data_IF_796342482789
#
_entry.id   IF_796342482789
#
_cell.length_a   1.000
_cell.length_b   1.000
_cell.length_c   1.000
_cell.angle_alpha   90.00
_cell.angle_beta   90.00
_cell.angle_gamma   90.00
#
_symmetry.space_group_name_H-M   'P 1'
#
loop_
_entity.id
_entity.type
_entity.pdbx_description
1 polymer ?
#
# COMPACT_ATOMS: atom_id res chain seq x y z
N UNK A 1 5.78 -21.09 37.52
CA UNK A 1 6.18 -22.96 36.97
C UNK A 1 4.90 -23.54 36.47
N UNK A 2 4.02 -23.70 35.98
CA UNK A 2 3.22 -23.94 35.30
C UNK A 2 3.34 -25.21 34.32
N UNK A 3 3.25 -26.12 35.25
CA UNK A 3 3.25 -28.09 34.41
C UNK A 3 2.56 -28.12 33.43
N UNK A 4 2.38 -27.10 31.75
CA UNK A 4 1.36 -27.94 30.76
C UNK A 4 2.43 -29.51 30.59
N UNK A 5 1.23 -30.04 31.33
CA UNK A 5 1.21 -31.59 31.47
C UNK A 5 1.07 -31.78 29.71
N UNK A 6 2.22 -32.68 28.62
CA UNK A 6 1.89 -32.79 27.82
C UNK A 6 0.93 -33.89 27.18
N UNK A 7 -0.52 -33.54 27.46
CA UNK A 7 -1.29 -33.91 26.65
C UNK A 7 -1.40 -33.40 25.10
N UNK A 8 -0.70 -33.83 24.20
CA UNK A 8 -0.52 -33.49 23.11
C UNK A 8 -1.97 -33.74 22.49
N UNK A 9 -2.71 -32.82 22.40
CA UNK A 9 -3.81 -33.09 21.50
C UNK A 9 -3.54 -34.08 20.37
N UNK A 10 -3.40 -35.01 20.26
CA UNK A 10 -3.51 -36.18 18.84
C UNK A 10 -4.90 -35.64 18.25
N UNK A 11 -5.01 -34.50 17.09
CA UNK A 11 -6.15 -34.20 16.45
C UNK A 11 -6.36 -35.72 15.85
N UNK A 12 -7.36 -36.33 16.10
CA UNK A 12 -7.48 -37.48 15.34
C UNK A 12 -7.82 -37.18 13.75
N UNK A 13 -7.39 -38.22 12.87
CA UNK A 13 -6.94 -37.76 11.80
C UNK A 13 -8.44 -38.23 11.08
N UNK A 14 -9.63 -38.69 11.84
CA UNK A 14 -11.16 -38.76 11.53
C UNK A 14 -11.90 -37.39 11.52
N UNK A 15 -11.72 -36.39 11.55
CA UNK A 15 -12.13 -35.12 11.54
C UNK A 15 -12.41 -35.21 9.72
N UNK A 16 -13.18 -35.65 9.16
CA UNK A 16 -13.59 -35.38 7.90
C UNK A 16 -13.78 -34.02 7.95
N UNK A 17 -13.05 -33.31 7.92
CA UNK A 17 -13.43 -31.62 7.81
C UNK A 17 -13.88 -31.24 6.49
N UNK A 18 -14.15 -32.15 5.41
CA UNK A 18 -15.00 -31.55 3.37
C UNK A 18 -16.45 -32.09 4.65
N UNK A 19 -17.02 -32.89 5.64
CA UNK A 19 -18.12 -33.14 6.31
C UNK A 19 -18.52 -31.69 6.96
N UNK A 20 -17.68 -31.57 8.39
CA UNK A 20 -17.53 -30.28 8.91
C UNK A 20 -17.57 -29.31 8.03
N UNK A 21 -16.94 -28.91 6.77
CA UNK A 21 -17.60 -27.58 5.66
C UNK A 21 -18.81 -27.79 5.42
N UNK A 22 -19.15 -28.89 4.99
CA UNK A 22 -20.54 -28.61 4.64
C UNK A 22 -21.83 -29.07 5.23
N UNK A 23 -21.42 -28.83 7.00
CA UNK A 23 -22.35 -28.73 7.84
C UNK A 23 -22.68 -27.26 8.16
N UNK A 24 -21.26 -26.36 8.07
CA UNK A 24 -21.19 -25.44 7.83
C UNK A 24 -22.18 -24.85 7.10
N UNK A 25 -21.89 -25.74 5.74
CA UNK A 25 -22.52 -24.60 4.55
C UNK A 25 -23.72 -24.83 4.29
N UNK A 26 -24.52 -25.86 5.48
CA UNK A 26 -26.15 -26.20 5.68
C UNK A 26 -26.48 -24.92 6.66
N UNK A 27 -25.77 -24.51 7.43
CA UNK A 27 -26.29 -23.73 8.89
C UNK A 27 -26.30 -22.14 8.08
N UNK A 28 -27.89 -22.32 7.30
CA UNK A 28 -28.17 -21.19 7.17
C UNK A 28 -28.60 -20.62 8.16
N UNK A 29 -28.82 -20.53 9.32
CA UNK A 29 -29.31 -20.50 10.57
C UNK A 29 -28.68 -19.15 11.57
N UNK A 30 -27.79 -18.25 10.64
CA UNK A 30 -27.41 -17.95 11.70
C UNK A 30 -28.92 -16.14 11.21
N UNK A 31 -29.64 -16.97 10.25
CA UNK A 31 -30.56 -15.78 9.38
C UNK A 31 -31.57 -14.82 10.00
N UNK A 32 -31.73 -15.19 11.79
CA UNK A 32 -32.64 -14.24 12.33
C UNK A 32 -32.01 -12.60 12.90
N UNK A 33 -30.95 -12.63 12.93
CA UNK A 33 -29.73 -11.80 14.04
C UNK A 33 -28.90 -11.70 12.57
N UNK A 34 -28.62 -12.28 11.51
CA UNK A 34 -27.59 -11.57 10.10
C UNK A 34 -28.61 -11.31 9.85
N UNK A 35 -29.57 -11.49 9.18
CA UNK A 35 -30.94 -10.80 7.88
C UNK A 35 -31.49 -9.82 8.56
N UNK A 36 -31.26 -9.32 9.74
CA UNK A 36 -32.09 -8.30 10.64
C UNK A 36 -31.50 -6.92 10.10
N UNK A 37 -32.82 -5.70 9.26
CA UNK A 37 -32.17 -4.58 8.70
C UNK A 37 -31.11 -3.79 10.09
N UNK A 38 -29.95 -4.48 10.04
CA UNK A 38 -28.86 -3.66 10.95
C UNK A 38 -28.89 -2.52 10.27
N UNK A 39 -28.76 -1.11 11.38
CA UNK A 39 -28.62 0.05 11.14
C UNK A 39 -27.42 0.44 11.65
N UNK A 40 -26.49 1.25 11.17
CA UNK A 40 -25.19 2.19 11.64
C UNK A 40 -25.13 3.60 11.07
N UNK A 41 -24.35 4.51 11.89
CA UNK A 41 -24.67 5.48 12.56
C UNK A 41 -22.99 6.21 11.69
N UNK A 42 -22.86 4.98 11.01
CA UNK A 42 -21.19 5.38 11.07
C UNK A 42 -21.11 6.41 9.40
N UNK A 43 -19.77 7.20 9.46
CA UNK A 43 -19.89 8.00 8.42
C UNK A 43 -17.99 8.17 8.12
N UNK A 44 -18.14 8.14 7.11
CA UNK A 44 -16.79 7.58 6.24
C UNK A 44 -16.82 8.66 5.60
N UNK A 45 -15.02 9.66 5.00
CA UNK A 45 -14.98 10.05 4.34
C UNK A 45 -14.90 8.88 2.74
N UNK A 46 -14.86 10.08 1.67
CA UNK A 46 -15.06 8.99 0.67
C UNK A 46 -14.85 9.87 -0.62
N UNK A 47 -14.58 9.56 -1.87
CA UNK A 47 -14.40 9.86 -2.61
C UNK A 47 -16.21 10.17 -3.34
N UNK A 48 -15.61 11.41 -4.27
CA UNK A 48 -17.39 11.68 -5.40
C UNK A 48 -18.10 10.50 -6.02
N UNK A 49 -19.36 10.59 -6.20
CA UNK A 49 -19.53 9.74 -7.03
C UNK A 49 -19.21 9.96 -8.33
N UNK A 50 -18.70 11.50 -8.71
CA UNK A 50 -18.21 11.43 -10.61
C UNK A 50 -16.31 10.92 -10.51
N UNK A 51 -16.01 10.95 -9.50
CA UNK A 51 -15.11 10.29 -9.27
C UNK A 51 -15.12 8.63 -9.81
N UNK A 52 -15.99 8.44 -8.93
CA UNK A 52 -15.75 6.79 -9.39
C UNK A 52 -16.19 6.44 -10.66
N UNK A 53 -16.84 7.43 -10.98
CA UNK A 53 -17.74 7.04 -12.24
C UNK A 53 -16.47 7.39 -13.74
N UNK A 54 -15.43 8.19 -13.15
CA UNK A 54 -14.43 8.12 -13.98
C UNK A 54 -13.26 7.16 -14.10
N UNK A 55 -13.20 6.78 -12.96
CA UNK A 55 -12.25 5.51 -12.42
C UNK A 55 -13.25 4.07 -13.50
N UNK A 56 -14.79 3.99 -13.08
CA UNK A 56 -15.16 2.84 -13.76
C UNK A 56 -15.42 3.27 -15.32
N UNK A 57 -15.22 4.18 -15.97
CA UNK A 57 -15.13 4.85 -17.33
C UNK A 57 -13.53 4.21 -17.91
N UNK A 58 -13.00 4.27 -17.08
CA UNK A 58 -11.61 4.17 -17.42
C UNK A 58 -11.20 2.52 -17.56
N UNK A 59 -11.53 2.21 -16.55
CA UNK A 59 -11.77 0.64 -16.65
C UNK A 59 -12.37 -0.16 -17.75
N UNK A 60 -13.58 0.13 -17.40
CA UNK A 60 -14.86 -0.22 -19.23
C UNK A 60 -13.80 -0.18 -20.39
N UNK A 61 -13.14 1.56 -20.79
CA UNK A 61 -12.03 1.77 -21.93
C UNK A 61 -11.45 0.71 -22.32
N UNK A 62 -10.49 0.07 -21.10
CA UNK A 62 -9.49 -0.85 -21.35
C UNK A 62 -10.23 -2.44 -21.50
N UNK A 63 -10.87 -2.69 -20.64
CA UNK A 63 -11.77 -3.89 -20.96
C UNK A 63 -12.34 -4.05 -22.10
N UNK A 64 -12.92 -3.26 -22.77
CA UNK A 64 -12.92 -2.58 -24.35
C UNK A 64 -11.92 -3.22 -25.33
N UNK A 65 -10.52 -2.50 -24.63
CA UNK A 65 -9.41 -2.59 -25.93
C UNK A 65 -9.03 -4.25 -25.64
N UNK A 66 -9.39 -4.96 -25.05
CA UNK A 66 -8.52 -5.93 -24.67
C UNK A 66 -9.83 -7.18 -24.40
N UNK A 67 -11.19 -7.21 -24.73
CA UNK A 67 -12.03 -7.53 -25.19
C UNK A 67 -12.52 -8.75 -23.84
N UNK A 68 -12.89 -8.00 -22.82
CA UNK A 68 -12.98 -8.29 -21.56
C UNK A 68 -14.42 -7.93 -21.52
N UNK A 69 -15.58 -8.81 -21.30
CA UNK A 69 -16.95 -8.64 -20.43
C UNK A 69 -17.28 -7.87 -19.30
N UNK A 70 -15.94 -8.61 -18.06
CA UNK A 70 -16.22 -8.30 -16.95
C UNK A 70 -14.49 -8.20 -16.61
N UNK A 71 -14.45 -7.11 -15.33
CA UNK A 71 -13.29 -7.15 -14.63
C UNK A 71 -13.60 -7.35 -12.97
N UNK A 72 -12.94 -8.50 -12.50
CA UNK A 72 -12.64 -8.91 -11.09
C UNK A 72 -11.49 -7.78 -10.71
N UNK A 73 -12.06 -7.42 -9.97
CA UNK A 73 -10.60 -5.93 -8.82
C UNK A 73 -10.85 -6.80 -7.59
N UNK A 74 -9.88 -7.21 -7.46
CA UNK A 74 -9.21 -8.12 -6.56
C UNK A 74 -9.25 -7.25 -5.17
N UNK A 75 -9.28 -7.53 -3.51
CA UNK A 75 -8.80 -7.14 -2.82
C UNK A 75 -7.89 -8.02 -1.43
N UNK A 76 -6.52 -8.12 -1.24
CA UNK A 76 -6.29 -8.53 -0.77
C UNK A 76 -6.10 -8.27 0.79
N UNK A 77 -5.48 -9.55 1.51
CA UNK A 77 -6.03 -9.54 3.21
C UNK A 77 -4.75 -8.77 3.93
N UNK A 78 -3.70 -7.64 3.25
CA UNK A 78 -2.66 -7.22 3.14
C UNK A 78 -2.94 -5.75 3.80
N UNK A 79 -2.44 -5.51 5.01
CA UNK A 79 -2.65 -4.43 6.16
C UNK A 79 -2.09 -3.11 4.85
N UNK A 80 -1.34 -3.80 4.08
CA UNK A 80 -0.11 -2.25 3.48
C UNK A 80 -1.04 -1.88 2.06
N UNK A 81 -1.76 -2.67 1.64
CA UNK A 81 -3.37 -2.45 0.31
C UNK A 81 -4.08 -1.99 0.81
N UNK A 82 -4.67 -2.17 1.92
CA UNK A 82 -6.10 -1.89 2.21
C UNK A 82 -6.89 -2.58 0.99
N UNK A 83 -6.62 -3.43 0.49
CA UNK A 83 -7.26 -4.28 -0.66
C UNK A 83 -7.43 -2.93 -1.71
N UNK A 84 -6.03 -2.89 -2.31
CA UNK A 84 -5.54 -2.21 -3.35
C UNK A 84 -7.08 -1.83 -4.69
N UNK A 85 -7.46 -2.96 -5.04
CA UNK A 85 -8.26 -2.80 -6.44
C UNK A 85 -10.21 -2.47 -5.99
N UNK A 86 -10.07 -3.21 -5.27
CA UNK A 86 -11.43 -2.69 -4.21
C UNK A 86 -11.40 -1.83 -4.07
N UNK A 87 -9.98 -1.27 -3.21
CA UNK A 87 -10.36 0.32 -2.46
C UNK A 87 -9.92 1.22 -3.68
N UNK A 88 -10.00 0.99 -4.79
CA UNK A 88 -9.82 2.02 -5.83
C UNK A 88 -11.26 1.67 -6.71
N UNK A 89 -11.50 0.71 -6.91
CA UNK A 89 -13.10 0.11 -7.46
C UNK A 89 -13.99 0.71 -6.43
N UNK A 90 -14.05 0.61 -5.64
CA UNK A 90 -15.41 1.07 -4.44
C UNK A 90 -15.05 1.69 -3.70
N UNK A 91 -13.87 2.38 -3.04
CA UNK A 91 -13.62 2.61 -1.80
C UNK A 91 -13.17 2.12 -0.68
N UNK A 92 -13.53 0.58 -0.58
CA UNK A 92 -13.65 0.02 0.26
C UNK A 92 -12.48 0.19 1.18
N UNK A 93 -12.06 0.33 2.43
CA UNK A 93 -11.04 -0.31 3.51
C UNK A 93 -11.19 -1.02 4.44
N UNK A 94 -10.66 -1.81 4.25
CA UNK A 94 -11.00 -2.84 5.54
C UNK A 94 -9.21 -3.65 6.37
N UNK A 95 -9.51 -3.36 7.21
CA UNK A 95 -8.26 -3.68 8.07
C UNK A 95 -8.34 -4.87 8.38
N UNK A 96 -9.17 -5.83 8.36
CA UNK A 96 -9.27 -6.94 8.51
C UNK A 96 -8.13 -8.64 8.49
N UNK A 97 -7.83 -7.68 7.11
CA UNK A 97 -7.09 -8.73 6.17
C UNK A 97 -8.11 -9.46 5.43
N UNK A 98 -9.23 -9.66 5.25
CA UNK A 98 -10.02 -10.77 4.60
C UNK A 98 -10.27 -10.16 2.68
N UNK A 99 -10.39 -11.71 1.96
CA UNK A 99 -10.29 -11.07 0.65
C UNK A 99 -11.79 -10.76 0.18
N UNK A 100 -11.92 -9.73 -0.53
CA UNK A 100 -13.03 -8.73 -1.10
C UNK A 100 -12.56 -8.96 -2.49
N UNK A 101 -13.85 -9.18 -3.01
CA UNK A 101 -13.58 -8.70 -4.84
C UNK A 101 -14.87 -7.89 -5.13
N UNK A 102 -14.40 -6.79 -6.28
CA UNK A 102 -15.37 -6.08 -6.96
C UNK A 102 -15.74 -6.84 -8.32
N UNK A 103 -17.10 -6.87 -9.25
CA UNK A 103 -17.32 -7.35 -10.47
C UNK A 103 -18.00 -5.98 -10.58
N UNK A 104 -17.29 -5.72 -11.96
CA UNK A 104 -17.35 -4.49 -12.81
C UNK A 104 -17.93 -5.00 -14.03
N UNK A 105 -18.59 -5.17 -14.96
CA UNK A 105 -19.33 -4.88 -15.65
C UNK A 105 -19.11 -4.52 -17.25
N UNK A 106 -18.60 -5.12 -18.21
CA UNK A 106 -18.70 -4.09 -19.15
C UNK A 106 -19.76 -2.87 -19.16
N UNK A 107 -20.78 -3.24 -18.95
CA UNK A 107 -22.37 -2.79 -19.14
C UNK A 107 -22.91 -3.15 -17.97
N UNK A 108 -23.88 -2.01 -17.08
CA UNK A 108 -24.33 -2.19 -15.67
C UNK A 108 -23.60 -2.09 -14.57
N UNK A 109 -24.28 -2.15 -13.67
CA UNK A 109 -23.79 -1.63 -12.77
C UNK A 109 -22.53 -2.54 -11.69
N UNK A 110 -21.39 -2.09 -11.37
CA UNK A 110 -20.63 -3.24 -10.18
C UNK A 110 -21.39 -3.92 -9.39
N UNK A 111 -21.16 -4.87 -8.77
CA UNK A 111 -21.36 -5.63 -7.09
C UNK A 111 -20.00 -5.87 -6.58
N UNK A 112 -20.08 -5.41 -5.05
CA UNK A 112 -18.99 -5.60 -4.30
C UNK A 112 -19.55 -6.83 -3.40
N UNK A 113 -18.51 -8.05 -3.49
CA UNK A 113 -18.35 -9.67 -2.26
C UNK A 113 -17.49 -9.07 -1.07
N UNK A 114 -18.44 -8.20 -0.32
CA UNK A 114 -17.69 -8.12 0.87
C UNK A 114 -17.82 -9.65 1.94
N UNK A 115 -16.56 -9.73 2.70
CA UNK A 115 -16.60 -10.85 3.92
C UNK A 115 -18.10 -11.16 4.26
N UNK A 116 -18.48 -10.16 4.80
CA UNK A 116 -19.23 -10.04 5.76
C UNK A 116 -20.81 -10.40 5.45
N UNK A 117 -21.56 -10.16 6.51
CA UNK A 117 -23.09 -10.28 6.38
C UNK A 117 -23.22 -9.41 7.05
N UNK A 118 -25.20 -9.03 8.01
CA UNK A 118 -25.41 -8.11 8.49
C UNK A 118 -25.34 -6.82 8.24
N UNK A 119 -24.71 -6.30 9.81
CA UNK A 119 -24.46 -4.80 9.81
C UNK A 119 -23.39 -4.56 9.40
N UNK A 120 -21.98 -5.47 9.23
CA UNK A 120 -20.85 -5.21 8.38
C UNK A 120 -21.56 -4.81 6.56
N UNK A 121 -22.44 -5.30 6.60
CA UNK A 121 -22.84 -5.30 4.90
C UNK A 121 -23.43 -3.73 5.10
N UNK A 122 -24.35 -3.17 5.64
CA UNK A 122 -25.02 -1.93 5.93
C UNK A 122 -23.74 -0.92 6.63
N UNK A 123 -22.48 -1.28 7.25
CA UNK A 123 -21.55 -0.06 7.41
C UNK A 123 -20.75 -0.16 5.99
N UNK A 124 -20.36 -1.08 5.15
CA UNK A 124 -19.52 -1.59 4.17
C UNK A 124 -20.40 -0.47 3.35
N UNK A 125 -21.33 -0.70 2.95
CA UNK A 125 -22.66 0.71 1.65
C UNK A 125 -22.90 1.78 2.71
N UNK A 126 -22.17 2.07 3.86
CA UNK A 126 -22.18 3.60 4.09
C UNK A 126 -20.78 4.17 3.56
N UNK A 127 -19.85 2.90 3.35
CA UNK A 127 -18.03 3.43 3.17
C UNK A 127 -18.24 3.80 1.45
N UNK A 128 -18.68 2.83 0.65
CA UNK A 128 -17.80 2.38 -0.73
C UNK A 128 -19.21 3.48 -1.77
N UNK A 129 -19.28 3.15 -3.05
CA UNK A 129 -19.61 3.90 -3.96
C UNK A 129 -20.56 3.07 -4.70
N UNK A 130 -20.15 1.98 -4.46
CA UNK A 130 -21.11 0.81 -5.32
C UNK A 130 -22.10 0.33 -4.13
N UNK A 131 -23.31 0.43 -5.17
CA UNK A 131 -25.05 0.34 -4.13
C UNK A 131 -25.35 -1.14 -4.24
N UNK A 132 -24.61 -2.46 -5.06
CA UNK A 132 -25.01 -3.96 -5.01
C UNK A 132 -23.93 -4.27 -4.06
N UNK A 133 -23.89 -4.41 -3.01
CA UNK A 133 -22.64 -4.79 -1.48
C UNK A 133 -23.32 -6.50 -1.34
N UNK A 134 -22.78 -7.46 -1.49
CA UNK A 134 -23.67 -8.69 -1.25
C UNK A 134 -22.42 -9.75 -0.30
N UNK A 135 -22.95 -10.18 0.39
CA UNK A 135 -21.95 -11.51 1.55
C UNK A 135 -21.10 -12.01 0.60
N UNK A 136 -20.02 -12.27 0.72
CA UNK A 136 -19.02 -13.62 0.50
C UNK A 136 -19.47 -15.22 1.37
N UNK A 137 -20.61 -15.63 1.21
CA UNK A 137 -20.74 -16.54 2.06
C UNK A 137 -20.17 -17.03 3.08
N UNK A 138 -19.67 -16.52 3.88
CA UNK A 138 -18.77 -17.27 4.84
C UNK A 138 -17.13 -17.87 4.21
N UNK A 139 -16.73 -16.75 3.65
CA UNK A 139 -15.37 -17.35 2.97
C UNK A 139 -15.66 -18.36 1.69
N UNK A 140 -17.18 -18.41 1.03
CA UNK A 140 -17.10 -18.96 0.09
C UNK A 140 -17.20 -17.86 -1.00
N UNK A 141 -15.78 -16.99 -1.48
CA UNK A 141 -16.21 -16.25 -2.12
C UNK A 141 -16.30 -16.67 -3.32
N UNK A 142 -15.62 -17.32 -3.99
CA UNK A 142 -15.06 -17.86 -5.56
C UNK A 142 -16.96 -18.49 -5.83
N UNK A 143 -17.92 -19.16 -4.97
CA UNK A 143 -19.11 -19.39 -5.11
C UNK A 143 -20.10 -17.91 -5.47
N UNK A 144 -20.06 -16.88 -4.14
CA UNK A 144 -20.43 -15.90 -4.43
C UNK A 144 -20.18 -14.91 -5.65
N UNK A 145 -19.26 -15.23 -6.28
CA UNK A 145 -18.79 -14.63 -7.31
C UNK A 145 -19.12 -15.23 -8.64
N UNK A 146 -19.02 -16.42 -8.45
CA UNK A 146 -19.66 -17.28 -9.92
C UNK A 146 -20.92 -16.77 -9.93
N UNK A 147 -22.00 -17.31 -8.74
CA UNK A 147 -23.03 -17.20 -8.84
C UNK A 147 -23.72 -15.47 -9.22
N UNK A 148 -22.87 -14.66 -8.89
CA UNK A 148 -23.32 -13.09 -9.24
C UNK A 148 -22.76 -13.42 -10.81
N UNK A 149 -21.83 -14.02 -11.03
CA UNK A 149 -21.59 -13.90 -12.98
C UNK A 149 -22.56 -14.59 -13.81
N UNK A 150 -23.69 -15.81 -13.09
CA UNK A 150 -23.98 -16.05 -13.76
C UNK A 150 -25.50 -15.52 -13.82
N UNK A 151 -25.96 -14.74 -12.43
CA UNK A 151 -27.12 -13.43 -12.54
C UNK A 151 -26.88 -12.69 -13.68
N UNK A 152 -25.39 -12.36 -14.17
CA UNK A 152 -25.35 -11.07 -15.08
C UNK A 152 -24.82 -12.01 -16.58
N UNK A 153 -25.49 -13.40 -16.68
CA UNK A 153 -25.82 -13.99 -18.14
C UNK A 153 -24.10 -14.04 -18.49
N UNK A 154 -22.97 -14.60 -17.65
CA UNK A 154 -21.61 -14.48 -17.76
C UNK A 154 -21.42 -15.68 -18.29
N UNK A 155 -22.14 -16.51 -18.07
CA UNK A 155 -21.37 -18.24 -18.15
C UNK A 155 -20.67 -18.73 -19.44
N UNK A 156 -20.00 -17.70 -20.70
CA UNK A 156 -19.63 -17.91 -21.75
C UNK A 156 -18.82 -16.56 -21.78
N UNK A 157 -18.93 -15.58 -20.80
CA UNK A 157 -17.73 -14.54 -20.92
C UNK A 157 -16.43 -14.71 -20.98
N UNK A 158 -15.50 -13.61 -21.06
CA UNK A 158 -14.61 -13.28 -20.86
C UNK A 158 -14.06 -12.44 -19.85
N UNK A 159 -13.85 -12.57 -19.04
CA UNK A 159 -13.31 -12.18 -17.42
C UNK A 159 -12.13 -12.23 -17.19
N UNK A 160 -11.68 -10.54 -16.91
CA UNK A 160 -10.32 -10.15 -16.34
C UNK A 160 -10.58 -10.31 -14.62
N UNK A 161 -9.19 -10.51 -14.54
CA UNK A 161 -9.22 -11.07 -12.65
C UNK A 161 -7.75 -9.99 -12.79
N UNK A 162 -8.11 -8.87 -11.77
CA UNK A 162 -6.66 -8.22 -11.50
C UNK A 162 -5.42 -8.52 -10.47
N UNK A 163 -5.33 -9.80 -9.97
CA UNK A 163 -4.85 -10.60 -9.05
C UNK A 163 -3.49 -11.00 -9.68
N UNK A 164 -2.32 -10.46 -8.90
CA UNK A 164 -0.95 -10.57 -9.27
C UNK A 164 -0.75 -11.70 -8.57
N UNK A 165 1.03 -12.08 -8.93
CA UNK A 165 1.65 -13.12 -8.60
C UNK A 165 2.51 -12.62 -7.73
N UNK A 166 3.00 -11.26 -8.25
CA UNK A 166 4.45 -10.65 -7.56
C UNK A 166 3.98 -9.60 -6.50
N UNK A 167 4.69 -8.91 -6.67
CA UNK A 167 5.26 -7.38 -5.37
C UNK A 167 3.96 -6.97 -5.12
N UNK A 168 2.83 -7.07 -5.69
CA UNK A 168 1.65 -6.14 -5.35
C UNK A 168 1.11 -7.26 -4.44
N UNK A 169 0.18 -6.89 -3.48
CA UNK A 169 -1.22 -7.35 -2.73
C UNK A 169 -2.37 -7.88 -2.97
N UNK A 170 -2.27 -7.85 -4.44
CA UNK A 170 -3.26 -8.08 -5.29
C UNK A 170 -3.54 -9.68 -5.73
N UNK A 171 -4.26 -10.68 -4.69
CA UNK A 171 -4.39 -12.00 -5.09
C UNK A 171 -5.52 -12.29 -4.77
N UNK A 172 -5.91 -13.34 -5.20
CA UNK A 172 -6.95 -14.21 -4.97
C UNK A 172 -6.58 -15.10 -4.65
N UNK A 173 -7.59 -16.15 -3.94
CA UNK A 173 -7.50 -17.17 -3.13
C UNK A 173 -7.58 -18.42 -4.11
N UNK A 174 -6.93 -19.62 -4.30
CA UNK A 174 -7.13 -20.53 -5.40
C UNK A 174 -8.41 -21.14 -5.01
N UNK A 175 -8.87 -21.26 -4.04
CA UNK A 175 -10.41 -21.81 -4.06
C UNK A 175 -11.37 -20.98 -4.39
N UNK A 176 -11.07 -19.52 -4.33
CA UNK A 176 -12.02 -18.90 -5.44
C UNK A 176 -11.93 -19.25 -6.64
N UNK A 177 -11.11 -19.29 -6.81
CA UNK A 177 -10.73 -19.10 -8.13
C UNK A 177 -11.00 -20.78 -8.88
N UNK A 178 -10.99 -21.69 -8.74
CA UNK A 178 -11.47 -22.97 -8.76
C UNK A 178 -12.90 -23.15 -8.72
N UNK A 179 -13.57 -22.58 -7.47
CA UNK A 179 -14.63 -22.49 -7.33
C UNK A 179 -15.86 -21.87 -8.68
N UNK A 180 -15.05 -20.54 -8.87
CA UNK A 180 -14.98 -19.66 -9.83
C UNK A 180 -15.29 -20.56 -11.50
N UNK A 181 -14.17 -21.42 -11.46
CA UNK A 181 -14.25 -22.68 -12.56
C UNK A 181 -15.02 -23.56 -12.52
N UNK A 182 -15.54 -24.00 -11.77
CA UNK A 182 -16.16 -24.93 -11.64
C UNK A 182 -17.66 -24.25 -11.87
N UNK A 183 -17.77 -23.54 -11.04
CA UNK A 183 -19.48 -23.28 -11.29
C UNK A 183 -19.59 -22.14 -13.12
N UNK A 184 -18.61 -21.63 -13.56
CA UNK A 184 -18.37 -21.11 -15.03
C UNK A 184 -17.36 -22.11 -16.18
N UNK A 185 -17.88 -23.49 -16.32
CA UNK A 185 -17.30 -24.40 -16.90
C UNK A 185 -16.64 -23.80 -18.39
N UNK A 186 -17.71 -22.43 -19.39
CA UNK A 186 -17.41 -21.84 -20.52
C UNK A 186 -16.46 -20.47 -20.71
N UNK A 187 -17.01 -20.18 -19.32
CA UNK A 187 -15.93 -18.93 -19.40
C UNK A 187 -14.77 -18.53 -19.43
N UNK A 188 -13.96 -17.83 -19.61
CA UNK A 188 -12.20 -17.64 -19.58
C UNK A 188 -11.66 -16.82 -18.64
N UNK A 189 -11.28 -17.12 -17.99
CA UNK A 189 -10.59 -16.13 -16.94
C UNK A 189 -9.18 -15.72 -17.29
N UNK A 190 -8.70 -14.38 -16.93
CA UNK A 190 -7.90 -13.90 -17.93
C UNK A 190 -7.07 -12.99 -17.12
N UNK A 191 -5.59 -13.67 -16.12
CA UNK A 191 -5.01 -12.55 -15.33
C UNK A 191 -4.23 -11.77 -16.08
N UNK A 192 -4.79 -10.09 -15.30
CA UNK A 192 -4.43 -8.99 -16.00
C UNK A 192 -3.88 -8.27 -15.11
N UNK A 193 -2.93 -8.39 -14.00
CA UNK A 193 -2.31 -7.54 -13.26
C UNK A 193 -1.76 -6.27 -13.78
N UNK A 194 -1.05 -6.29 -14.36
CA UNK A 194 -1.31 -4.91 -15.63
C UNK A 194 -1.87 -3.56 -15.63
N UNK A 195 -3.41 -4.33 -15.83
CA UNK A 195 -4.38 -3.06 -16.14
C UNK A 195 -4.67 -2.44 -14.29
N UNK A 196 -4.53 -3.14 -13.51
CA UNK A 196 -4.45 -2.08 -12.13
C UNK A 196 -3.49 -1.00 -12.16
N UNK A 197 -2.28 -1.47 -12.72
CA UNK A 197 -1.13 -0.43 -12.83
C UNK A 197 -1.87 0.38 -14.00
N UNK A 198 -2.00 0.08 -14.70
CA UNK A 198 -2.62 1.40 -15.93
C UNK A 198 -3.67 2.23 -15.52
N UNK A 199 -4.65 1.38 -14.73
CA UNK A 199 -5.90 2.33 -14.06
C UNK A 199 -5.07 3.28 -12.87
N UNK A 200 -4.19 2.93 -11.97
CA UNK A 200 -3.74 3.74 -11.03
C UNK A 200 -2.47 4.85 -11.55
N UNK A 201 -2.05 4.44 -12.36
CA UNK A 201 -1.21 5.54 -12.73
C UNK A 201 -1.13 7.13 -12.98
N UNK A 202 -2.30 7.20 -13.30
CA UNK A 202 -2.57 8.98 -13.53
C UNK A 202 -3.71 8.85 -12.63
N UNK A 203 -3.94 9.65 -11.59
CA UNK A 203 -4.57 10.39 -9.91
C UNK A 203 -5.73 11.15 -10.53
N UNK A 204 -6.54 11.11 -10.40
CA UNK A 204 -7.43 12.19 -10.57
C UNK A 204 -6.83 13.12 -9.35
N UNK A 205 -7.86 14.93 -9.24
CA UNK A 205 -7.15 15.35 -8.52
C UNK A 205 -7.72 15.50 -6.88
N UNK A 206 -8.91 14.45 -6.62
CA UNK A 206 -9.68 14.05 -5.36
C UNK A 206 -8.53 12.83 -5.01
N UNK A 207 -7.85 12.11 -5.79
CA UNK A 207 -6.95 10.84 -5.69
C UNK A 207 -5.39 11.73 -4.86
N UNK A 208 -5.09 12.87 -5.72
CA UNK A 208 -3.67 13.24 -5.05
C UNK A 208 -3.94 14.78 -3.63
N UNK A 209 -5.29 14.81 -3.42
CA UNK A 209 -5.64 15.10 -2.34
C UNK A 209 -5.75 14.43 -0.99
N UNK A 210 -6.26 12.98 -1.71
CA UNK A 210 -5.79 11.86 -0.37
C UNK A 210 -4.67 11.75 -0.25
N UNK A 211 -3.97 11.90 -0.94
CA UNK A 211 -2.16 11.36 -1.00
C UNK A 211 -1.50 12.79 -0.26
N UNK A 212 -2.14 13.97 -0.68
CA UNK A 212 -1.49 15.20 0.30
C UNK A 212 -1.79 14.99 1.90
N UNK A 213 -3.40 14.71 2.15
CA UNK A 213 -3.39 14.63 3.28
C UNK A 213 -2.98 13.21 3.73
N UNK A 214 -2.40 12.03 3.07
CA UNK A 214 -1.27 11.24 4.22
C UNK A 214 -0.12 11.44 4.17
N UNK A 215 0.37 12.58 3.31
CA UNK A 215 1.63 13.21 3.40
C UNK A 215 1.74 14.10 4.65
N UNK A 216 0.90 14.93 5.02
CA UNK A 216 0.49 15.09 6.31
C UNK A 216 0.87 14.70 6.97
N UNK A 217 -0.18 13.44 7.31
CA UNK A 217 -0.18 12.44 8.60
C UNK A 217 1.20 12.36 8.74
N UNK A 218 2.00 11.67 7.43
CA UNK A 218 3.43 11.24 7.65
C UNK A 218 4.69 11.82 8.05
N UNK A 219 4.05 13.31 7.92
CA UNK A 219 5.38 14.50 8.68
C UNK A 219 4.84 14.57 10.18
N UNK A 220 3.46 14.53 10.94
CA UNK A 220 2.84 13.89 11.92
C UNK A 220 3.63 12.57 12.70
N UNK A 221 3.87 11.50 12.01
CA UNK A 221 4.50 10.32 12.67
C UNK A 221 6.09 10.84 13.04
N UNK A 222 6.57 11.60 11.33
CA UNK A 222 8.43 11.44 12.36
C UNK A 222 8.33 12.39 13.07
N UNK A 223 7.38 13.32 13.04
CA UNK A 223 7.19 14.60 14.72
C UNK A 223 6.98 13.42 15.91
N UNK A 224 6.42 12.53 16.03
CA UNK A 224 5.80 12.00 17.05
C UNK A 224 7.16 11.16 17.07
N UNK A 225 7.97 10.65 16.37
CA UNK A 225 9.49 9.85 16.47
C UNK A 225 10.02 10.80 17.08
N UNK A 226 10.52 12.32 16.49
CA UNK A 226 11.19 12.95 17.19
C UNK A 226 10.95 13.86 18.47
N UNK A 227 10.01 13.79 18.96
CA UNK A 227 9.36 14.00 19.85
C UNK A 227 9.26 13.37 20.90
N UNK A 228 8.98 11.91 20.96
CA UNK A 228 9.41 10.97 21.56
C UNK A 228 11.03 9.95 22.01
N UNK A 229 11.94 9.84 21.05
CA UNK A 229 12.86 9.29 21.13
C UNK A 229 13.44 9.75 22.03
N UNK A 230 13.82 9.18 23.17
CA UNK A 230 14.95 9.27 24.33
C UNK A 230 16.11 8.36 24.34
N UNK A 231 16.96 8.58 24.93
CA UNK A 231 18.12 7.28 25.94
C UNK A 231 17.12 6.07 26.51
N UNK A 232 17.37 4.74 26.81
CA UNK A 232 16.20 3.92 27.16
C UNK A 232 15.02 3.33 26.60
N UNK A 233 14.64 3.79 25.76
CA UNK A 233 13.43 3.53 24.72
C UNK A 233 13.95 2.24 24.26
N UNK A 234 12.93 1.54 23.73
CA UNK A 234 13.25 0.09 22.39
C UNK A 234 12.57 1.20 21.14
N UNK A 235 13.57 0.52 20.45
CA UNK A 235 12.73 0.90 18.50
C UNK A 235 11.36 0.77 18.64
N UNK A 236 10.54 -0.54 19.02
CA UNK A 236 9.01 -0.79 18.97
C UNK A 236 8.13 0.25 19.71
N UNK A 237 8.73 1.22 20.91
CA UNK A 237 7.89 1.85 21.70
C UNK A 237 7.89 3.55 20.72
N UNK A 238 9.03 3.68 19.82
CA UNK A 238 8.81 4.38 18.97
C UNK A 238 7.78 4.43 17.66
N UNK A 239 7.39 2.89 17.41
CA UNK A 239 6.46 2.86 16.41
C UNK A 239 5.22 2.86 17.24
N UNK A 240 5.00 2.41 18.78
CA UNK A 240 3.66 2.76 19.70
C UNK A 240 3.72 4.59 19.38
N UNK A 241 4.55 5.19 19.51
CA UNK A 241 3.83 7.02 19.67
C UNK A 241 3.76 7.08 18.34
N UNK A 242 3.88 6.47 17.11
CA UNK A 242 3.69 7.00 15.87
C UNK A 242 2.05 6.83 16.30
N UNK A 243 1.08 5.22 16.23
CA UNK A 243 -0.01 5.19 16.19
C UNK A 243 -1.14 6.41 16.71
N UNK A 244 -0.91 6.94 17.59
CA UNK A 244 -1.56 8.02 17.93
C UNK A 244 -2.14 8.79 16.83
N UNK A 245 -0.48 9.53 16.47
CA UNK A 245 -0.45 10.57 15.69
C UNK A 245 -0.81 10.43 14.35
N UNK A 246 -1.32 9.34 13.89
CA UNK A 246 -1.72 8.67 12.60
C UNK A 246 -3.35 8.39 12.41
N UNK A 247 -3.50 7.88 13.68
CA UNK A 247 -4.85 7.33 14.42
C UNK A 247 -5.92 8.48 14.24
N UNK A 248 -5.07 9.56 15.36
CA UNK A 248 -6.48 10.71 15.57
C UNK A 248 -6.54 11.96 14.80
N UNK A 249 -5.34 11.48 13.22
CA UNK A 249 -5.73 11.91 11.58
C UNK A 249 -7.06 11.39 10.90
N UNK A 250 -7.44 10.11 11.17
CA UNK A 250 -8.28 9.15 10.48
C UNK A 250 -6.96 9.14 9.19
N UNK A 251 -5.98 8.52 9.80
CA UNK A 251 -5.10 8.28 8.93
C UNK A 251 -4.84 6.60 9.22
N UNK A 252 -4.00 5.83 8.76
CA UNK A 252 -3.46 4.30 8.58
C UNK A 252 -2.12 4.37 8.75
N UNK A 253 -0.87 3.97 8.91
CA UNK A 253 0.25 3.12 8.62
C UNK A 253 0.23 1.89 7.50
N UNK A 254 0.63 2.33 6.39
CA UNK A 254 0.97 1.80 5.39
C UNK A 254 2.27 1.04 5.23
N UNK A 255 3.56 1.64 5.85
CA UNK A 255 4.38 0.86 6.19
C UNK A 255 5.12 1.81 6.96
N UNK A 256 6.01 0.70 8.57
CA UNK A 256 6.03 1.55 9.20
C UNK A 256 7.60 0.51 9.50
N UNK A 257 8.59 0.97 9.40
CA UNK A 257 9.69 0.77 9.07
C UNK A 257 10.36 1.48 9.82
N UNK A 258 11.18 1.07 11.20
CA UNK A 258 12.52 1.98 12.22
C UNK A 258 13.53 1.09 12.77
N UNK A 259 14.66 1.69 12.29
CA UNK A 259 16.00 0.96 12.83
C UNK A 259 16.59 2.02 13.68
N UNK A 260 17.43 1.27 14.47
CA UNK A 260 18.83 2.14 14.91
C UNK A 260 20.07 2.14 15.12
N UNK A 261 20.65 3.15 14.97
CA UNK A 261 22.92 2.49 15.39
C UNK A 261 23.01 3.63 16.03
N UNK A 262 24.45 3.28 16.93
CA UNK A 262 25.32 4.40 16.84
C UNK A 262 26.33 5.09 16.02
N UNK A 263 26.04 6.85 15.89
CA UNK A 263 26.65 7.05 15.48
C UNK A 263 28.42 7.30 15.04
N UNK A 264 28.77 6.45 15.97
CA UNK A 264 29.96 6.29 16.04
C UNK A 264 30.34 4.83 16.11
N UNK A 265 29.80 3.91 15.91
CA UNK A 265 29.72 2.41 15.28
C UNK A 265 28.47 1.95 14.64
N UNK A 266 28.41 2.42 13.15
CA UNK A 266 26.90 2.26 12.51
C UNK A 266 27.12 0.86 11.96
N UNK A 267 25.74 0.33 12.35
CA UNK A 267 25.25 -1.59 12.05
C UNK A 267 24.53 -1.38 10.38
N UNK A 268 23.32 -0.21 10.40
CA UNK A 268 22.81 -0.15 9.66
C UNK A 268 22.71 0.97 9.02
N UNK A 269 22.68 0.70 7.39
CA UNK A 269 22.31 1.84 6.47
C UNK A 269 20.77 2.34 6.54
N UNK A 270 19.66 1.22 6.73
CA UNK A 270 18.14 1.34 5.95
C UNK A 270 17.58 0.61 7.87
N UNK A 271 16.40 1.52 7.16
CA UNK A 271 15.43 0.89 8.62
C UNK A 271 15.10 -0.39 8.34
N UNK A 272 14.98 -1.37 9.67
CA UNK A 272 14.46 -2.30 10.20
C UNK A 272 13.00 -2.36 9.36
N UNK A 273 12.89 -3.63 8.88
CA UNK A 273 11.18 -3.58 8.40
C UNK A 273 10.36 -3.68 9.23
N UNK A 274 10.89 -4.59 10.90
CA UNK A 274 9.98 -4.11 12.23
C UNK A 274 11.18 -3.50 13.45
N UNK A 275 10.24 -2.85 13.79
CA UNK A 275 11.29 -2.25 15.28
C UNK A 275 11.87 -3.34 16.33
N UNK A 276 12.85 -3.05 16.71
CA UNK A 276 13.47 -3.93 17.15
C UNK A 276 13.43 -3.74 18.84
N UNK A 277 13.68 -4.74 19.59
CA UNK A 277 14.00 -4.65 21.39
C UNK A 277 15.41 -3.94 21.67
N UNK A 278 15.86 -3.19 20.46
CA UNK A 278 17.21 -2.33 21.02
C UNK A 278 16.63 -1.56 21.48
N UNK A 279 17.57 -1.40 22.44
CA UNK A 279 17.74 0.15 23.59
C UNK A 279 18.53 1.17 23.15
N UNK A 280 17.33 2.33 22.17
CA UNK A 280 18.07 3.26 22.42
C UNK A 280 18.84 4.00 23.30
N UNK A 281 20.36 5.16 22.93
CA UNK A 281 21.33 5.28 23.52
C UNK A 281 21.37 6.76 22.67
N UNK A 282 22.10 7.39 24.04
CA UNK A 282 23.02 9.03 23.35
C UNK A 282 23.54 8.61 22.33
N UNK A 283 24.14 9.40 21.33
CA UNK A 283 24.33 9.43 20.06
C UNK A 283 23.86 8.17 19.15
N UNK A 284 22.64 7.65 18.95
CA UNK A 284 22.31 6.86 18.20
C UNK A 284 21.68 7.73 17.42
N UNK A 285 21.56 7.19 16.34
CA UNK A 285 20.39 7.44 14.55
C UNK A 285 19.47 6.69 14.53
N UNK A 286 18.32 7.00 14.27
CA UNK A 286 17.08 6.46 14.38
C UNK A 286 16.81 6.54 12.77
N UNK A 287 17.05 5.51 11.53
CA UNK A 287 16.65 5.84 9.88
C UNK A 287 14.74 4.94 10.35
N UNK A 288 14.21 5.92 9.56
CA UNK A 288 12.22 5.13 9.42
C UNK A 288 12.18 5.81 8.20
N UNK A 289 11.35 4.49 7.81
CA UNK A 289 10.33 4.50 6.31
C UNK A 289 8.93 4.59 6.81
N UNK A 290 8.61 5.61 7.05
CA UNK A 290 7.23 6.21 7.32
C UNK A 290 6.11 6.68 6.15
N UNK A 291 5.55 5.40 5.88
CA UNK A 291 4.11 5.46 4.65
C UNK A 291 2.61 5.52 5.62
N UNK A 292 2.24 6.29 5.16
CA UNK A 292 0.62 6.86 5.98
C UNK A 292 0.00 6.60 5.11
N UNK A 293 -1.53 6.48 5.06
CA UNK A 293 -2.30 6.36 3.95
C UNK A 293 -3.58 7.16 4.67
N UNK A 294 -4.34 7.66 3.76
CA UNK A 294 -5.44 8.17 3.99
C UNK A 294 -6.31 8.22 2.98
N UNK A 295 -8.27 7.12 3.22
CA UNK A 295 -8.68 6.85 2.07
C UNK A 295 -8.02 5.48 1.29
N UNK A 296 -7.13 4.88 1.69
CA UNK A 296 -6.50 4.00 1.09
C UNK A 296 -5.23 4.49 0.19
N UNK A 297 -4.79 5.98 0.10
CA UNK A 297 -4.12 6.52 -0.30
C UNK A 297 -2.82 6.78 -0.06
N UNK A 298 -1.44 6.49 0.11
CA UNK A 298 -0.41 6.73 0.51
C UNK A 298 0.33 8.02 0.13
N UNK A 299 1.38 8.21 1.11
CA UNK A 299 2.57 9.20 1.27
C UNK A 299 3.40 8.32 2.03
N UNK A 300 4.76 8.99 1.68
CA UNK A 300 6.13 8.32 2.46
C UNK A 300 6.54 9.10 2.91
N UNK A 301 7.23 8.92 3.99
CA UNK A 301 8.94 10.20 4.63
C UNK A 301 9.74 9.53 5.09
N UNK A 302 10.79 9.51 4.39
CA UNK A 302 12.03 9.01 5.48
C UNK A 302 12.77 10.41 5.48
N UNK A 303 13.24 10.59 7.30
CA UNK A 303 14.14 11.18 7.42
C UNK A 303 14.98 10.74 8.34
N UNK A 304 16.25 11.34 8.55
CA UNK A 304 17.28 10.96 9.86
C UNK A 304 16.58 12.04 11.55
N UNK A 305 16.86 10.56 12.39
CA UNK A 305 16.90 11.61 13.71
C UNK A 305 17.50 11.17 14.60
N UNK A 306 18.76 11.70 15.15
CA UNK A 306 19.22 11.73 16.15
C UNK A 306 19.06 11.79 17.77
N UNK A 307 19.58 10.89 18.27
CA UNK A 307 19.27 11.50 19.80
C UNK A 307 20.67 11.98 20.65
N UNK A 308 20.34 12.90 20.88
CA UNK A 308 21.19 14.04 20.64
C UNK A 308 22.04 15.00 19.72
N UNK A 309 23.32 15.52 19.52
CA UNK A 309 23.46 16.45 18.79
C UNK A 309 24.27 15.39 17.48
N UNK A 310 24.13 15.60 15.85
CA UNK A 310 24.39 14.99 15.30
C UNK A 310 26.07 15.03 15.26
N UNK A 311 26.95 13.73 15.01
CA UNK A 311 28.32 13.84 15.19
C UNK A 311 28.33 14.27 13.93
N UNK A 312 29.94 15.56 13.54
CA UNK A 312 30.13 15.73 12.57
C UNK A 312 29.95 15.37 11.15
N UNK A 313 30.62 13.86 11.51
CA UNK A 313 30.37 13.21 10.25
C UNK A 313 29.16 13.02 8.95
N UNK A 314 28.04 12.57 10.54
CA UNK A 314 26.60 12.34 9.79
C UNK A 314 26.02 13.99 9.29
N UNK A 315 26.52 15.23 9.91
CA UNK A 315 26.18 16.36 9.17
C UNK A 315 26.62 16.93 7.99
N UNK A 316 27.80 16.49 8.17
CA UNK A 316 29.00 16.99 6.94
C UNK A 316 27.57 15.54 5.51
N UNK A 317 27.92 15.00 5.83
CA UNK A 317 27.45 13.39 4.80
C UNK A 317 25.50 13.90 4.24
N UNK A 318 25.16 14.18 5.31
CA UNK A 318 23.67 14.76 5.01
C UNK A 318 23.82 15.92 4.28
N UNK A 319 24.48 17.38 4.69
CA UNK A 319 24.69 18.26 3.67
C UNK A 319 25.37 18.95 3.03
N UNK A 320 26.45 17.66 2.44
CA UNK A 320 27.32 17.95 1.09
C UNK A 320 27.22 16.63 0.26
N UNK A 321 26.30 15.65 0.70
CA UNK A 321 25.88 14.31 -0.22
C UNK A 321 24.38 14.30 -0.52
N UNK A 322 23.31 14.03 0.97
CA UNK A 322 22.64 13.34 0.83
C UNK A 322 21.04 14.20 0.20
N UNK A 323 21.24 15.46 0.91
CA UNK A 323 20.52 16.32 0.45
C UNK A 323 21.00 17.29 -0.75
N UNK A 324 22.12 17.63 -1.20
CA UNK A 324 22.19 17.79 -3.14
C UNK A 324 22.25 16.82 -3.61
N UNK A 325 22.17 15.30 -3.36
CA UNK A 325 21.73 14.18 -4.33
C UNK A 325 20.31 14.39 -4.66
N UNK A 326 19.52 14.65 -3.49
CA UNK A 326 18.11 14.39 -3.28
C UNK A 326 17.81 15.57 -4.18
N UNK A 327 18.14 16.72 -3.72
CA UNK A 327 17.60 17.83 -4.65
C UNK A 327 18.27 17.67 -6.18
N UNK A 328 18.96 17.25 -6.57
CA UNK A 328 19.66 16.93 -8.46
C UNK A 328 18.23 16.06 -8.91
N UNK A 329 17.61 14.52 -8.13
CA UNK A 329 16.93 13.42 -8.43
C UNK A 329 15.78 14.42 -8.40
N UNK A 330 15.36 15.19 -7.31
CA UNK A 330 14.15 16.11 -7.85
C UNK A 330 13.95 16.64 -8.64
N UNK A 331 14.55 17.62 -8.79
CA UNK A 331 14.23 18.18 -10.08
C UNK A 331 14.80 17.48 -11.48
N UNK A 332 14.46 16.24 -11.41
CA UNK A 332 13.99 15.27 -12.63
C UNK A 332 12.50 15.40 -12.82
N UNK A 333 11.90 15.71 -11.54
CA UNK A 333 10.53 15.21 -11.48
C UNK A 333 9.84 16.64 -12.46
N UNK A 334 10.07 16.39 -13.54
CA UNK A 334 9.12 17.16 -14.47
C UNK A 334 8.07 16.94 -15.41
N UNK A 335 7.05 17.38 -15.96
CA UNK A 335 6.25 16.87 -17.19
C UNK A 335 7.04 16.96 -18.27
N UNK A 336 6.83 16.08 -19.22
CA UNK A 336 7.67 16.19 -20.04
C UNK A 336 8.65 15.25 -20.24
N UNK A 337 9.56 15.36 -18.81
CA UNK A 337 11.21 14.49 -18.64
C UNK A 337 10.38 13.17 -18.88
N UNK A 338 11.59 12.34 -18.74
CA UNK A 338 11.85 10.83 -18.71
C UNK A 338 12.32 9.74 -17.31
N UNK A 339 11.58 8.77 -17.17
CA UNK A 339 12.06 8.06 -16.16
C UNK A 339 13.88 7.84 -16.00
N UNK A 340 14.03 7.42 -17.71
CA UNK A 340 15.67 7.42 -17.91
C UNK A 340 16.28 8.68 -17.39
N UNK A 341 15.61 10.13 -17.18
CA UNK A 341 16.50 11.14 -16.70
C UNK A 341 16.83 10.76 -15.48
N UNK A 342 15.70 10.27 -14.62
CA UNK A 342 15.84 10.11 -13.39
C UNK A 342 16.59 9.46 -13.09
N UNK A 343 16.76 8.30 -13.43
CA UNK A 343 17.82 6.99 -13.86
C UNK A 343 19.02 7.67 -13.49
N UNK A 344 19.72 8.29 -15.00
CA UNK A 344 20.95 8.65 -14.95
C UNK A 344 21.22 9.56 -14.13
N UNK A 345 20.33 10.83 -13.68
CA UNK A 345 20.47 11.14 -12.31
C UNK A 345 21.36 10.86 -11.23
N UNK A 346 19.92 9.73 -10.83
CA UNK A 346 20.18 9.11 -9.60
C UNK A 346 21.66 8.19 -9.43
N UNK A 347 21.85 7.30 -11.00
CA UNK A 347 22.90 6.80 -10.84
C UNK A 347 24.16 7.09 -10.44
N UNK A 348 24.46 8.74 -10.84
CA UNK A 348 25.90 9.04 -10.87
C UNK A 348 25.41 9.80 -9.23
N UNK A 349 24.66 10.41 -8.82
CA UNK A 349 25.27 11.78 -8.35
C UNK A 349 25.58 11.97 -7.02
N UNK A 350 25.56 10.60 -6.70
CA UNK A 350 26.23 10.08 -5.24
C UNK A 350 27.81 9.53 -5.27
N UNK A 351 27.66 9.01 -6.43
CA UNK A 351 29.12 8.61 -7.12
C UNK A 351 29.97 9.29 -7.13
N UNK A 352 29.62 10.85 -7.93
CA UNK A 352 30.45 12.31 -8.07
C UNK A 352 30.49 13.06 -6.77
N UNK A 353 29.74 12.61 -5.42
CA UNK A 353 30.05 13.31 -4.26
C UNK A 353 30.66 12.16 -3.95
N UNK A 354 31.67 11.21 -4.32
CA UNK A 354 32.33 10.55 -3.81
C UNK A 354 31.44 9.69 -2.34
N UNK A 355 30.72 8.99 -2.74
CA UNK A 355 29.77 8.17 -1.78
C UNK A 355 29.01 7.18 -2.59
N UNK A 356 28.21 5.90 -2.36
CA UNK A 356 27.82 5.03 -3.18
C UNK A 356 26.14 5.14 -2.77
N UNK A 357 25.20 4.18 -2.90
CA UNK A 357 23.63 4.17 -2.74
C UNK A 357 23.26 3.03 -3.29
N UNK A 358 22.16 2.59 -2.52
CA UNK A 358 21.36 1.49 -2.93
C UNK A 358 20.78 1.41 -4.24
N UNK A 359 20.65 0.72 -5.03
CA UNK A 359 20.02 0.95 -6.22
C UNK A 359 18.94 1.50 -6.75
N UNK A 360 17.88 1.58 -5.45
CA UNK A 360 16.46 2.26 -5.71
C UNK A 360 16.86 3.66 -5.37
N UNK A 361 16.18 4.22 -6.44
CA UNK A 361 16.33 6.10 -6.59
C UNK A 361 14.79 6.47 -6.81
N UNK A 362 13.57 5.45 -7.23
CA UNK A 362 12.35 6.24 -7.17
C UNK A 362 11.72 4.78 -7.40
N UNK A 363 10.45 4.91 -6.66
CA UNK A 363 9.29 3.81 -7.70
C UNK A 363 7.96 4.66 -7.26
N UNK A 364 6.92 4.29 -8.07
CA UNK A 364 5.51 4.54 -7.97
C UNK A 364 4.70 4.30 -6.82
N UNK A 365 4.02 5.33 -5.90
CA UNK A 365 3.26 5.23 -4.99
C UNK A 365 1.80 5.76 -5.41
N UNK A 366 0.63 4.95 -5.06
CA UNK A 366 -0.85 5.09 -4.68
C UNK A 366 -1.52 4.46 -3.04
N UNK A 367 -2.21 3.70 -3.92
CA UNK A 367 -2.58 2.73 -3.17
C UNK A 367 -1.72 1.72 -2.12
N UNK A 368 -0.49 1.39 -3.14
CA UNK A 368 0.51 0.92 -2.98
C UNK A 368 1.89 1.41 -2.90
N UNK A 369 2.99 0.44 -2.78
CA UNK A 369 4.38 0.78 -4.02
C UNK A 369 4.19 0.44 -4.86
N UNK A 370 4.12 0.98 -5.84
CA UNK A 370 3.86 0.71 -7.30
C UNK A 370 4.71 1.03 -8.63
N UNK A 371 4.73 0.57 -9.53
CA UNK A 371 5.78 0.78 -10.53
C UNK A 371 4.85 1.87 -11.45
N UNK A 372 6.41 2.72 -11.88
CA UNK A 372 7.36 1.72 -12.14
C UNK A 372 8.85 1.99 -11.00
N UNK A 373 9.37 0.93 -10.99
CA UNK A 373 10.74 1.25 -9.97
C UNK A 373 12.32 1.76 -10.78
N UNK A 374 12.79 2.66 -10.66
CA UNK A 374 13.09 3.60 -11.14
C UNK A 374 14.77 2.49 -10.19
N UNK A 375 15.55 2.35 -10.88
CA UNK A 375 16.86 1.15 -10.12
C UNK A 375 18.01 1.58 -11.11
N UNK A 376 19.01 2.15 -10.82
CA UNK A 376 20.14 2.31 -10.93
C UNK A 376 20.69 1.33 -11.69
N UNK A 377 20.67 -0.01 -11.17
CA UNK A 377 20.86 -1.53 -11.72
C UNK A 377 20.14 -1.90 -12.79
N UNK A 378 19.31 -1.55 -13.23
CA UNK A 378 18.27 -2.28 -14.54
C UNK A 378 17.82 -3.56 -14.12
N UNK A 379 18.05 -4.12 -12.81
CA UNK A 379 17.18 -5.47 -12.72
C UNK A 379 15.75 -5.75 -13.19
N UNK A 380 15.25 -5.03 -13.04
CA UNK A 380 13.71 -4.99 -13.64
C UNK A 380 14.15 -4.22 -14.98
N UNK A 381 13.35 -4.33 -16.02
CA UNK A 381 12.54 -4.09 -17.08
C UNK A 381 11.45 -3.20 -16.84
N UNK A 382 11.72 -1.98 -16.80
CA UNK A 382 10.75 -0.55 -16.45
C UNK A 382 10.42 0.01 -18.03
N UNK A 383 9.60 0.57 -17.86
CA UNK A 383 9.48 1.42 -19.41
C UNK A 383 9.49 2.96 -19.39
N UNK A 384 11.42 2.97 -18.80
CA UNK A 384 12.39 4.23 -19.03
C UNK A 384 12.14 4.80 -19.64
N UNK A 385 11.43 5.04 -20.92
CA UNK A 385 11.11 6.03 -21.76
C UNK A 385 9.67 6.56 -21.47
N UNK A 386 9.46 6.05 -20.78
CA UNK A 386 7.78 7.13 -20.10
C UNK A 386 8.14 8.50 -19.63
N UNK A 387 7.47 9.08 -20.24
CA UNK A 387 7.37 10.75 -20.53
C UNK A 387 6.25 10.63 -19.24
N UNK A 388 6.90 11.78 -18.26
CA UNK A 388 6.42 12.12 -17.24
C UNK A 388 4.91 13.12 -17.38
N UNK A 389 3.62 12.37 -17.07
CA UNK A 389 2.96 13.31 -17.14
C UNK A 389 2.37 14.00 -15.56
N UNK A 390 1.05 15.27 -15.41
CA UNK A 390 0.18 15.55 -14.62
C UNK A 390 -0.47 14.51 -14.08
N UNK A 391 -0.53 13.80 -12.52
CA UNK A 391 -1.59 13.04 -12.24
C UNK A 391 -0.49 11.81 -11.80
N UNK A 392 0.80 11.66 -12.25
CA UNK A 392 1.61 10.59 -12.22
C UNK A 392 2.08 11.22 -10.57
N UNK A 393 2.32 9.63 -9.59
CA UNK A 393 3.08 10.12 -8.36
C UNK A 393 3.80 8.86 -7.94
N UNK A 394 4.84 9.65 -7.40
CA UNK A 394 6.46 8.92 -7.04
C UNK A 394 6.60 9.32 -5.74
N UNK A 395 7.06 8.13 -5.55
CA UNK A 395 8.08 8.28 -3.93
C UNK A 395 10.13 8.62 -4.32
N UNK A 396 10.79 9.25 -4.38
CA UNK A 396 12.15 9.28 -4.25
C UNK A 396 12.67 8.26 -2.79
N UNK A 397 13.17 7.40 -3.05
CA UNK A 397 13.73 6.54 -1.86
C UNK A 397 15.47 6.28 -2.08
N UNK A 398 15.86 7.19 -1.86
CA UNK A 398 17.43 7.18 -1.51
C UNK A 398 18.23 6.78 -0.19
N UNK A 399 18.96 6.12 -0.71
CA UNK A 399 20.04 5.57 0.62
C UNK A 399 21.38 5.86 0.57
N UNK A 400 21.64 6.93 0.24
CA UNK A 400 23.22 6.89 -0.01
C UNK A 400 24.04 6.77 1.15
N UNK A 401 25.38 5.72 0.95
CA UNK A 401 26.40 5.22 1.90
C UNK A 401 27.58 5.88 1.89
N UNK A 402 28.49 6.18 2.97
CA UNK A 402 30.24 6.28 2.54
C UNK A 402 30.71 5.33 1.75
N UNK A 403 32.08 5.94 1.19
CA UNK A 403 32.64 5.12 -0.01
C UNK A 403 32.48 4.15 0.75
N UNK A 404 33.31 3.60 1.55
CA UNK A 404 33.10 2.22 2.64
C UNK A 404 32.37 1.62 2.81
N UNK A 405 30.69 1.78 2.68
CA UNK A 405 29.29 1.03 2.67
C UNK A 405 29.11 0.69 4.40
N UNK A 406 29.82 1.56 5.04
CA UNK A 406 29.83 1.18 6.10
C UNK A 406 28.12 2.18 7.24
N UNK A 407 28.34 3.39 6.90
CA UNK A 407 27.60 4.33 7.27
C UNK A 407 26.89 5.03 6.00
N UNK A 408 25.26 4.89 6.25
CA UNK A 408 24.10 5.87 5.17
C UNK A 408 23.24 6.42 6.02
N UNK A 409 22.21 7.27 5.03
CA UNK A 409 21.25 7.85 5.54
C UNK A 409 20.05 7.20 4.71
N UNK A 410 18.58 6.92 5.55
CA UNK A 410 17.77 6.72 4.12
C UNK A 410 17.19 8.01 4.42
N UNK A 411 16.59 8.36 3.25
CA UNK A 411 15.87 9.80 3.08
C UNK A 411 14.89 9.44 1.58
N UNK A 412 13.74 9.74 2.01
CA UNK A 412 12.50 9.46 1.25
C UNK A 412 11.64 10.91 1.26
N UNK A 413 11.01 11.36 -0.06
CA UNK A 413 9.93 12.05 0.08
C UNK A 413 8.75 11.56 -1.18
N UNK A 414 7.48 12.12 -1.21
CA UNK A 414 6.49 11.34 -2.31
C UNK A 414 6.51 13.19 -2.99
N UNK A 415 5.82 12.72 -4.54
CA UNK A 415 5.63 13.87 -5.06
C UNK A 415 4.16 13.07 -6.29
N UNK A 416 4.11 14.05 -6.77
CA UNK A 416 2.66 14.58 -7.92
C UNK A 416 3.80 15.22 -8.75
N UNK A 417 3.51 14.96 -10.01
CA UNK A 417 3.79 15.59 -11.22
C UNK A 417 1.86 16.73 -11.56
N UNK A 418 2.80 17.60 -11.49
CA UNK A 418 1.85 18.56 -12.15
C UNK A 418 1.73 19.25 -13.90
N UNK A 419 0.81 20.32 -14.19
CA UNK A 419 1.65 20.55 -15.28
C UNK A 419 2.51 21.78 -14.78
N UNK A 420 2.65 22.49 -13.56
CA UNK A 420 3.83 23.18 -12.85
C UNK A 420 5.46 22.70 -12.51
N UNK A 421 4.94 21.49 -12.72
CA UNK A 421 6.19 20.61 -11.86
C UNK A 421 5.83 19.41 -10.94
N UNK A 422 6.80 19.26 -10.18
CA UNK A 422 6.59 18.27 -8.94
C UNK A 422 6.10 19.13 -7.97
N UNK A 423 4.46 18.78 -7.14
CA UNK A 423 4.10 19.19 -6.20
C UNK A 423 4.80 18.20 -4.99
N UNK A 424 5.03 18.46 -3.81
CA UNK A 424 5.70 18.07 -2.57
C UNK A 424 4.69 17.81 -2.14
N UNK A 425 3.90 16.42 -1.59
CA UNK A 425 3.32 15.72 -0.68
C UNK A 425 3.58 15.67 0.38
N UNK A 426 5.19 15.42 0.85
CA UNK A 426 5.15 15.36 2.07
C UNK A 426 6.72 16.76 2.66
N UNK A 427 6.19 17.36 2.54
CA UNK A 427 6.38 19.25 2.42
C UNK A 427 7.03 19.74 3.65
N UNK A 428 8.07 18.69 4.28
CA UNK A 428 9.00 19.19 5.48
C UNK A 428 10.45 19.13 4.85
N UNK A 429 11.38 20.19 6.25
CA UNK A 429 12.55 20.59 5.92
C UNK A 429 13.25 19.73 5.28
N UNK A 430 14.51 19.60 4.46
CA UNK A 430 15.47 19.04 3.91
C UNK A 430 16.47 19.13 4.70
N UNK A 431 17.28 20.56 5.49
CA UNK A 431 18.19 20.98 4.96
C UNK A 431 18.84 20.81 7.10
N UNK A 432 18.27 20.28 7.61
CA UNK A 432 18.73 19.77 8.99
C UNK A 432 18.68 18.44 9.31
N UNK A 433 19.18 17.56 9.75
CA UNK A 433 19.13 16.09 10.66
C UNK A 433 18.20 16.55 11.98
N UNK A 434 17.02 15.96 12.12
CA UNK A 434 16.25 15.82 13.19
C UNK A 434 16.84 15.40 14.41
N UNK A 435 16.70 16.46 15.98
CA UNK A 435 17.73 16.36 16.97
C UNK A 435 16.22 15.71 17.80
N UNK A 436 16.14 15.01 18.36
CA UNK A 436 14.78 14.29 19.33
C UNK A 436 15.32 14.92 20.95
N UNK A 437 13.91 15.61 21.03
CA UNK A 437 13.83 15.74 22.58
C UNK A 437 12.91 17.04 22.68
#
# INVERSE_FOLDING_TARGET
MFDLGSQGVIMSHDNDWNKVRLELDKSDNFGAIYNSPWYTDAVYDKFSDEEFARRHAAARKLMARDGLDALILTGGPDIYSHGSGVTWGAGLIDDRGMCQYMILPLKGEPTLIYPHYGCHIEAARKQVSVRDVRSGQHGKYGKAVGERLIELGMQKARIGITAADRTGPEFMGVNAYLDMQKLLPQATFVFCPEMLHELTYLKGPEEIRAMAKAGQIAIKALQAVAATARPGMREYQLAAAVAPAVMNEGGRYHLLMIGSTSMHDPRIIFPNPNPSHRVLREGDIILSELAMSYMGYSAKIGHPVTIGKPTEKYNTFFKEVVVPGFEEVRGQLKPGNTLEAVRKTGSRVFRDRGAQSRPTIMHGLDLITSVPFVRADRIRAEPYETTMQPGMTYNIELTPVDKEGIFGIFFSRSFAITENGALDLTPFPVDEILVAG
#
